data_IF_137947439242
#
_entry.id   IF_137947439242
#
_cell.length_a   1.000
_cell.length_b   1.000
_cell.length_c   1.000
_cell.angle_alpha   90.00
_cell.angle_beta   90.00
_cell.angle_gamma   90.00
#
_symmetry.space_group_name_H-M   'P 1'
#
loop_
_entity.id
_entity.type
_entity.pdbx_description
1 polymer ?
#
# COMPACT_ATOMS: atom_id res chain seq x y z
N UNK A 1 4.60 -47.91 -32.62
CA UNK A 1 5.52 -47.43 -31.34
C UNK A 1 3.94 -47.10 -30.66
N UNK A 2 2.96 -47.72 -30.42
CA UNK A 2 1.72 -47.13 -29.39
C UNK A 2 1.69 -47.77 -28.37
N UNK A 3 2.73 -48.37 -27.30
CA UNK A 3 2.37 -49.00 -26.12
C UNK A 3 3.19 -48.52 -24.84
N UNK A 4 3.84 -47.45 -25.26
CA UNK A 4 4.65 -46.81 -24.20
C UNK A 4 3.96 -45.77 -23.35
N UNK A 5 2.67 -45.20 -24.11
CA UNK A 5 1.50 -44.44 -23.48
C UNK A 5 0.80 -44.95 -22.38
N UNK A 6 0.45 -46.01 -22.41
CA UNK A 6 -0.40 -46.57 -21.70
C UNK A 6 0.31 -47.46 -19.81
N UNK A 7 1.63 -46.63 -19.72
CA UNK A 7 2.07 -47.22 -18.39
C UNK A 7 1.76 -46.33 -17.46
N UNK A 8 1.12 -46.76 -16.16
CA UNK A 8 0.84 -45.49 -15.11
C UNK A 8 2.26 -45.65 -14.61
N UNK A 9 2.75 -44.06 -14.56
CA UNK A 9 3.81 -42.82 -14.19
C UNK A 9 4.20 -44.36 -13.03
N UNK A 10 3.42 -44.57 -12.00
CA UNK A 10 4.32 -45.39 -10.77
C UNK A 10 5.41 -46.60 -11.55
N UNK A 11 4.66 -47.14 -12.29
CA UNK A 11 5.64 -48.58 -13.18
C UNK A 11 7.10 -48.26 -13.90
N UNK A 12 7.35 -46.86 -14.22
CA UNK A 12 8.30 -45.74 -14.90
C UNK A 12 9.31 -45.56 -13.71
N UNK A 13 8.38 -45.23 -12.75
CA UNK A 13 9.58 -45.14 -11.42
C UNK A 13 10.31 -46.36 -10.99
N UNK A 14 9.56 -47.66 -10.90
CA UNK A 14 10.01 -48.66 -10.48
C UNK A 14 10.76 -49.60 -11.45
N UNK A 15 10.96 -49.24 -12.99
CA UNK A 15 11.65 -49.42 -13.88
C UNK A 15 13.18 -48.34 -14.00
N UNK A 16 12.94 -47.02 -13.79
CA UNK A 16 13.86 -47.27 -13.62
C UNK A 16 14.90 -46.88 -12.07
N UNK A 17 14.44 -46.96 -11.19
CA UNK A 17 14.96 -47.56 -9.69
C UNK A 17 15.87 -49.22 -9.77
N UNK A 18 15.23 -49.93 -10.84
CA UNK A 18 15.72 -51.01 -11.12
C UNK A 18 17.07 -51.10 -12.02
N UNK A 19 16.97 -50.29 -13.46
CA UNK A 19 17.74 -49.99 -14.03
C UNK A 19 18.75 -49.42 -13.49
N UNK A 20 18.64 -48.60 -12.38
CA UNK A 20 19.33 -47.35 -12.05
C UNK A 20 19.48 -47.57 -10.56
N UNK A 21 19.78 -48.66 -10.17
CA UNK A 21 19.39 -48.82 -8.36
C UNK A 21 20.63 -47.24 -7.95
N UNK A 22 20.02 -46.44 -7.27
CA UNK A 22 20.23 -45.30 -6.79
C UNK A 22 20.99 -45.50 -5.24
N UNK A 23 21.72 -47.12 -5.35
CA UNK A 23 22.49 -47.83 -4.02
C UNK A 23 23.74 -46.82 -3.79
N UNK A 24 23.95 -46.19 -5.20
CA UNK A 24 25.51 -45.70 -4.84
C UNK A 24 25.40 -44.12 -4.38
N UNK A 25 26.15 -43.98 -3.31
CA UNK A 25 25.97 -42.10 -2.96
C UNK A 25 27.08 -41.66 -3.59
N UNK A 26 26.62 -41.64 -4.55
CA UNK A 26 27.81 -40.87 -5.19
C UNK A 26 27.85 -39.36 -4.65
N UNK A 27 29.44 -38.98 -4.34
CA UNK A 27 29.75 -37.67 -4.23
C UNK A 27 29.63 -37.12 -5.11
N UNK A 28 28.73 -35.53 -5.12
CA UNK A 28 28.95 -34.41 -6.28
C UNK A 28 30.00 -34.30 -6.80
N UNK A 29 31.21 -35.00 -6.09
CA UNK A 29 32.34 -34.42 -7.33
C UNK A 29 32.91 -35.45 -8.15
N UNK A 30 32.07 -37.01 -7.76
CA UNK A 30 31.80 -37.91 -8.80
C UNK A 30 31.30 -38.08 -9.76
N UNK A 31 30.20 -37.50 -10.01
CA UNK A 31 29.03 -37.25 -10.61
C UNK A 31 29.13 -36.15 -11.34
N UNK A 32 30.00 -35.06 -11.46
CA UNK A 32 30.57 -33.99 -12.14
C UNK A 32 31.46 -34.50 -12.25
N UNK A 33 32.79 -35.35 -12.42
CA UNK A 33 33.58 -36.04 -13.56
C UNK A 33 33.51 -36.89 -14.29
N UNK A 34 32.26 -37.83 -13.95
CA UNK A 34 31.53 -38.79 -14.47
C UNK A 34 30.62 -38.14 -16.20
N UNK A 35 29.87 -36.75 -15.79
CA UNK A 35 29.24 -35.94 -16.72
C UNK A 35 30.22 -35.14 -17.36
N UNK A 36 31.26 -35.15 -16.81
CA UNK A 36 32.32 -33.68 -17.35
C UNK A 36 33.50 -34.88 -18.73
N UNK A 37 33.30 -36.54 -18.06
CA UNK A 37 33.63 -37.31 -18.87
C UNK A 37 32.87 -38.25 -20.08
N UNK A 38 31.78 -37.52 -20.06
CA UNK A 38 30.59 -38.10 -20.91
C UNK A 38 30.34 -36.82 -22.08
N UNK A 39 31.37 -35.16 -21.66
CA UNK A 39 31.36 -34.13 -22.06
C UNK A 39 30.48 -33.32 -22.00
N UNK A 40 29.55 -33.70 -20.93
CA UNK A 40 28.34 -32.64 -20.74
C UNK A 40 28.55 -31.97 -19.65
N UNK A 41 28.12 -30.40 -20.25
CA UNK A 41 28.45 -29.21 -19.57
C UNK A 41 27.55 -29.02 -18.76
N UNK A 42 27.48 -29.61 -17.96
CA UNK A 42 26.65 -28.96 -16.57
C UNK A 42 26.63 -27.13 -16.04
N UNK A 43 27.35 -27.16 -16.47
CA UNK A 43 27.44 -25.12 -15.83
C UNK A 43 26.47 -24.50 -16.46
N UNK A 44 26.08 -24.28 -17.79
CA UNK A 44 24.88 -23.55 -18.39
C UNK A 44 23.47 -23.85 -17.49
N UNK A 45 23.23 -25.41 -17.21
CA UNK A 45 22.09 -26.18 -16.73
C UNK A 45 21.86 -25.68 -15.11
N UNK A 46 22.87 -25.22 -14.43
CA UNK A 46 23.40 -24.78 -13.01
C UNK A 46 22.77 -23.14 -13.32
N UNK A 47 23.60 -22.63 -13.93
CA UNK A 47 23.41 -20.80 -14.15
C UNK A 47 21.78 -20.47 -14.44
N UNK A 48 21.48 -21.44 -15.56
CA UNK A 48 19.98 -21.47 -15.85
C UNK A 48 19.00 -21.78 -14.82
N UNK A 49 19.29 -23.03 -13.77
CA UNK A 49 18.49 -22.78 -12.59
C UNK A 49 18.89 -21.41 -11.57
N UNK A 50 20.08 -21.36 -10.97
CA UNK A 50 20.60 -20.29 -10.66
C UNK A 50 19.67 -18.58 -11.20
N UNK A 51 19.58 -18.79 -11.73
CA UNK A 51 18.79 -17.45 -12.78
C UNK A 51 17.45 -17.14 -12.52
N UNK A 52 16.82 -18.31 -13.06
CA UNK A 52 15.47 -18.93 -12.65
C UNK A 52 15.14 -18.69 -10.81
N UNK A 53 15.87 -19.49 -9.61
CA UNK A 53 16.05 -19.19 -8.68
C UNK A 53 15.76 -17.43 -8.00
N UNK A 54 16.59 -17.20 -8.90
CA UNK A 54 17.07 -15.44 -8.23
C UNK A 54 15.77 -14.73 -8.92
N UNK A 55 15.25 -15.26 -9.70
CA UNK A 55 14.03 -14.44 -10.17
C UNK A 55 12.75 -14.52 -9.69
N UNK A 56 12.31 -15.89 -8.96
CA UNK A 56 11.73 -16.39 -8.35
C UNK A 56 11.33 -15.82 -6.85
N UNK A 57 12.64 -15.51 -6.59
CA UNK A 57 12.79 -15.07 -5.08
C UNK A 57 12.58 -13.16 -5.34
N UNK A 58 13.02 -12.85 -5.97
CA UNK A 58 12.29 -11.54 -6.78
C UNK A 58 11.29 -10.89 -7.01
N UNK A 59 10.49 -11.89 -7.44
CA UNK A 59 8.88 -12.04 -6.86
C UNK A 59 8.58 -11.64 -6.47
N UNK A 60 8.70 -12.75 -5.69
CA UNK A 60 7.88 -12.92 -4.12
C UNK A 60 8.15 -12.16 -3.49
N UNK A 61 9.42 -11.38 -3.17
CA UNK A 61 9.87 -10.04 -2.35
C UNK A 61 8.88 -8.82 -2.92
N UNK A 62 8.90 -8.98 -4.56
CA UNK A 62 7.98 -7.59 -5.28
C UNK A 62 6.41 -8.09 -4.78
N UNK A 63 5.66 -9.39 -4.37
CA UNK A 63 4.57 -9.89 -4.09
C UNK A 63 4.66 -9.15 -2.51
N UNK A 64 4.91 -9.46 -2.17
CA UNK A 64 5.25 -9.31 -0.44
C UNK A 64 5.49 -7.66 -0.23
N UNK A 65 6.03 -6.98 -0.95
CA UNK A 65 5.99 -5.28 -0.94
C UNK A 65 4.77 -4.81 -1.43
N UNK A 66 4.43 -5.58 -2.49
CA UNK A 66 2.56 -4.94 -2.86
C UNK A 66 1.60 -5.07 -1.64
N UNK A 67 1.81 -5.98 -0.93
CA UNK A 67 0.43 -6.56 -0.64
C UNK A 67 1.53 -5.63 0.96
N UNK A 68 2.26 -5.55 1.41
CA UNK A 68 2.46 -4.48 2.74
C UNK A 68 2.08 -3.00 2.37
N UNK A 69 2.56 -2.60 0.98
CA UNK A 69 2.04 -1.09 0.90
C UNK A 69 0.71 -0.84 0.67
N UNK A 70 -0.66 -2.32 0.14
CA UNK A 70 -1.70 -1.96 0.35
C UNK A 70 -2.13 -1.67 1.50
N UNK A 71 -1.94 -2.37 2.75
CA UNK A 71 -2.12 -2.53 3.73
C UNK A 71 -1.56 -0.78 4.62
N UNK A 72 -0.55 -0.45 4.11
CA UNK A 72 -0.23 0.60 4.72
C UNK A 72 -1.02 1.95 4.00
N UNK A 73 -1.65 1.77 2.74
CA UNK A 73 -2.50 2.39 2.55
C UNK A 73 -3.57 2.31 2.94
N UNK A 74 -4.62 0.97 2.99
CA UNK A 74 -5.46 1.33 4.02
C UNK A 74 -5.50 1.44 5.32
N UNK A 75 -4.67 1.46 6.15
CA UNK A 75 -4.04 2.38 7.45
C UNK A 75 -4.15 3.90 6.99
N UNK A 76 -3.30 4.02 6.24
CA UNK A 76 -3.42 5.95 6.13
C UNK A 76 -4.93 6.35 5.09
N UNK A 77 -5.83 5.43 4.81
CA UNK A 77 -6.96 5.94 4.32
C UNK A 77 -7.65 5.76 5.88
N UNK A 78 -7.36 4.73 6.73
CA UNK A 78 -8.15 5.38 8.19
C UNK A 78 -8.23 6.49 9.33
N UNK A 79 -6.39 6.98 8.96
CA UNK A 79 -5.96 7.91 9.40
C UNK A 79 -6.64 9.04 9.15
N UNK A 80 -6.34 9.04 7.53
CA UNK A 80 -6.71 10.39 7.11
C UNK A 80 -8.09 10.63 7.12
N UNK A 81 -9.00 11.48 7.70
CA UNK A 81 -10.06 11.67 7.66
C UNK A 81 -10.70 12.12 6.17
N UNK A 82 -11.59 11.10 6.01
CA UNK A 82 -12.25 11.51 4.73
C UNK A 82 -12.26 12.91 4.42
N UNK A 83 -11.91 13.32 2.83
CA UNK A 83 -12.31 15.05 3.16
C UNK A 83 -13.44 15.33 3.54
N UNK A 84 -13.29 16.27 4.18
CA UNK A 84 -14.41 16.61 5.00
C UNK A 84 -15.77 17.47 3.54
N UNK A 85 -16.57 15.98 3.80
CA UNK A 85 -17.98 16.19 2.84
C UNK A 85 -18.94 16.88 3.78
N UNK A 86 -18.43 17.38 5.31
CA UNK A 86 -19.49 18.35 6.05
C UNK A 86 -18.59 19.55 6.38
N UNK A 87 -17.37 19.97 6.16
CA UNK A 87 -16.47 21.55 6.37
C UNK A 87 -17.34 22.77 5.99
N UNK A 88 -18.14 22.24 4.89
CA UNK A 88 -19.38 23.70 4.27
C UNK A 88 -20.64 23.54 4.79
N UNK A 89 -20.91 22.30 5.77
CA UNK A 89 -22.30 22.55 6.49
C UNK A 89 -21.68 22.25 7.56
N UNK A 90 -20.91 22.23 8.80
CA UNK A 90 -20.08 22.55 9.72
C UNK A 90 -19.55 24.20 9.90
N UNK A 91 -19.43 24.78 8.74
CA UNK A 91 -19.04 26.55 9.04
C UNK A 91 -20.39 26.99 8.64
N UNK A 92 -21.49 26.56 7.75
CA UNK A 92 -22.75 26.80 7.75
C UNK A 92 -23.33 26.84 9.13
N UNK A 93 -23.78 26.08 9.92
CA UNK A 93 -23.64 25.82 11.29
C UNK A 93 -23.22 26.63 12.18
N UNK A 94 -21.65 26.88 11.62
CA UNK A 94 -21.25 28.24 12.79
C UNK A 94 -21.14 29.44 12.62
N UNK A 95 -21.21 29.78 11.25
CA UNK A 95 -22.21 31.18 10.79
C UNK A 95 -23.50 31.14 11.00
N UNK A 96 -24.43 30.38 11.15
CA UNK A 96 -25.78 30.43 11.63
C UNK A 96 -26.06 30.45 13.47
N UNK A 97 -25.02 30.31 14.24
CA UNK A 97 -25.04 29.98 15.75
C UNK A 97 -24.02 31.00 16.22
N UNK A 98 -23.43 31.67 15.33
CA UNK A 98 -22.62 32.73 16.24
C UNK A 98 -22.77 34.32 15.14
N UNK A 99 -23.29 34.39 13.93
CA UNK A 99 -23.33 35.98 13.80
C UNK A 99 -24.86 36.35 13.69
N UNK A 100 -25.36 37.38 13.89
CA UNK A 100 -26.33 37.57 13.52
C UNK A 100 -26.44 38.73 12.51
N UNK A 101 -27.72 39.16 11.96
CA UNK A 101 -27.47 40.38 10.84
C UNK A 101 -26.76 40.38 9.71
N UNK A 102 -26.27 41.77 9.49
CA UNK A 102 -25.21 41.91 8.47
C UNK A 102 -23.90 41.47 8.03
N UNK A 103 -23.16 41.09 9.37
CA UNK A 103 -22.03 39.99 9.52
C UNK A 103 -22.49 38.53 9.15
N UNK A 104 -23.56 38.15 9.39
CA UNK A 104 -23.75 36.56 8.76
C UNK A 104 -23.99 36.52 7.24
N UNK A 105 -24.61 37.40 6.66
CA UNK A 105 -24.79 37.95 5.10
C UNK A 105 -23.22 37.66 4.70
N UNK A 106 -22.57 38.71 5.08
CA UNK A 106 -21.00 38.44 4.35
C UNK A 106 -19.90 37.27 5.05
N UNK A 107 -20.52 36.23 5.87
CA UNK A 107 -19.70 34.93 5.72
C UNK A 107 -20.66 34.16 5.37
N UNK A 108 -21.58 34.22 4.48
CA UNK A 108 -22.31 33.12 3.82
C UNK A 108 -21.74 33.54 2.47
N UNK A 109 -22.08 34.63 2.09
CA UNK A 109 -21.27 35.31 0.22
C UNK A 109 -19.95 34.48 0.04
N UNK A 110 -18.90 34.57 1.76
CA UNK A 110 -17.47 34.40 1.69
C UNK A 110 -17.18 32.94 1.37
N UNK A 111 -18.95 31.67 1.98
CA UNK A 111 -18.74 30.75 1.98
C UNK A 111 -19.00 30.04 0.82
N UNK A 112 -20.14 30.53 0.22
CA UNK A 112 -20.26 30.21 -1.43
C UNK A 112 -19.32 30.76 -2.44
N UNK A 113 -18.45 31.73 -1.85
CA UNK A 113 -17.58 32.30 -3.09
C UNK A 113 -16.04 31.57 -3.10
N UNK A 114 -15.98 30.57 -1.69
CA UNK A 114 -14.70 29.52 -1.34
C UNK A 114 -15.10 28.40 -2.26
N UNK A 115 -14.10 28.19 -3.43
CA UNK A 115 -13.71 27.07 -4.42
C UNK A 115 -13.20 25.52 -4.18
N UNK A 116 -12.24 25.85 -3.04
CA UNK A 116 -11.13 25.67 -2.43
C UNK A 116 -11.38 24.85 -1.00
N UNK A 117 -10.78 23.66 -0.97
CA UNK A 117 -10.65 23.38 0.89
C UNK A 117 -9.52 24.50 1.79
N UNK A 118 -9.14 24.64 1.17
CA UNK A 118 -7.56 25.45 1.31
C UNK A 118 -8.80 26.77 1.87
N UNK A 119 -9.44 27.37 0.65
CA UNK A 119 -10.59 28.53 1.15
C UNK A 119 -11.06 28.52 2.36
N UNK A 120 -11.77 27.21 2.66
CA UNK A 120 -12.55 26.59 3.79
C UNK A 120 -11.88 26.60 5.36
N UNK A 121 -10.44 26.20 5.22
CA UNK A 121 -9.93 26.35 6.23
C UNK A 121 -9.01 27.14 6.48
N UNK A 122 -9.13 28.81 5.68
CA UNK A 122 -8.75 30.02 5.27
C UNK A 122 -9.69 30.62 6.57
N UNK A 123 -10.84 30.44 5.92
CA UNK A 123 -12.17 31.34 6.36
C UNK A 123 -12.65 30.38 8.10
N UNK A 124 -12.24 29.36 8.33
CA UNK A 124 -12.71 28.81 9.48
C UNK A 124 -11.07 29.38 10.76
N UNK A 125 -10.12 29.47 10.13
CA UNK A 125 -9.24 30.30 10.91
C UNK A 125 -9.65 31.81 11.09
N UNK A 126 -10.26 32.47 10.30
CA UNK A 126 -10.76 33.42 10.82
C UNK A 126 -11.47 33.36 11.75
N UNK A 127 -12.71 33.06 11.46
CA UNK A 127 -13.88 32.72 12.62
C UNK A 127 -13.17 32.32 13.75
N UNK A 128 -11.99 31.76 14.60
CA UNK A 128 -11.67 31.54 15.54
C UNK A 128 -10.76 32.37 15.88
N UNK A 129 -10.20 33.50 14.75
CA UNK A 129 -9.16 34.48 15.23
C UNK A 129 -9.99 35.40 15.71
N UNK A 130 -11.25 35.47 15.08
CA UNK A 130 -12.27 37.07 15.87
C UNK A 130 -13.28 36.47 17.17
N UNK A 131 -13.37 35.27 17.46
CA UNK A 131 -13.79 35.15 18.60
C UNK A 131 -12.60 35.22 19.53
N UNK A 132 -11.12 34.67 19.24
CA UNK A 132 -10.22 35.31 20.45
C UNK A 132 -10.37 36.37 20.50
N UNK A 133 -10.80 37.41 19.51
CA UNK A 133 -10.66 38.88 19.91
C UNK A 133 -12.23 39.42 20.62
N UNK A 134 -13.33 38.94 20.35
CA UNK A 134 -14.44 39.22 20.90
C UNK A 134 -14.05 38.64 22.46
N UNK A 135 -13.63 37.32 22.72
CA UNK A 135 -13.98 37.25 24.06
C UNK A 135 -12.42 38.21 25.05
N UNK A 136 -11.25 38.51 24.42
CA UNK A 136 -10.51 39.68 24.48
C UNK A 136 -10.81 41.01 24.80
N UNK A 137 -12.25 41.39 24.69
CA UNK A 137 -12.29 42.88 24.70
C UNK A 137 -13.44 42.88 26.17
N UNK A 138 -12.41 43.54 26.90
CA UNK A 138 -12.85 44.05 28.41
C UNK A 138 -14.00 44.97 28.06
N UNK A 139 -14.99 44.93 28.44
CA UNK A 139 -16.18 46.29 28.08
C UNK A 139 -15.78 46.87 29.34
N UNK A 140 -15.59 48.63 28.58
CA UNK A 140 -15.10 49.65 29.37
C UNK A 140 -16.41 49.60 30.55
N UNK A 141 -16.68 49.56 31.51
CA UNK A 141 -17.25 49.79 32.55
C UNK A 141 -17.01 51.27 32.53
N UNK A 142 -17.54 52.60 32.40
CA UNK A 142 -17.59 54.16 32.55
C UNK A 142 -18.27 54.38 33.77
N UNK A 143 -17.37 54.90 34.61
CA UNK A 143 -17.99 54.95 35.69
C UNK A 143 -18.35 56.62 35.33
N UNK A 144 -19.06 57.15 35.20
CA UNK A 144 -19.11 58.48 35.90
C UNK A 144 -20.67 58.65 37.03
N UNK A 145 -20.25 59.51 38.06
CA UNK A 145 -21.06 59.99 38.74
C UNK A 145 -22.14 60.94 38.03
#
# INVERSE_FOLDING_TARGET
>A
MSDLKARPAPAWERFFEYLYPCDKEATRAEVREDLSRLGIDVRKAVDRVQKALAAAKGKAMLAEARTQRLSAVARLGQVVPSAPTGLRERLRGLIEGKFQGTERAAYFHKLEAAATDADLESLLTDIHRLEALSEGTPGDTQPTE
#
